data_IF_591244847732
#
_entry.id   IF_591244847732
#
_cell.length_a   1.000
_cell.length_b   1.000
_cell.length_c   1.000
_cell.angle_alpha   90.00
_cell.angle_beta   90.00
_cell.angle_gamma   90.00
#
_symmetry.space_group_name_H-M   'P 1'
#
loop_
_entity.id
_entity.type
_entity.pdbx_description
1 polymer ?
#
# COMPACT_ATOMS: atom_id res chain seq x y z
N UNK A 1 18.90 -2.14 -6.14
CA UNK A 1 17.98 -1.15 -5.34
C UNK A 1 18.51 -0.14 -4.51
N UNK A 2 17.89 0.63 -5.41
CA UNK A 2 18.38 2.27 -5.43
C UNK A 2 17.97 3.10 -3.75
N UNK A 3 18.59 3.75 -3.68
CA UNK A 3 18.67 4.48 -2.76
C UNK A 3 17.14 4.53 -1.50
N UNK A 4 16.84 3.82 -0.74
CA UNK A 4 15.74 4.49 -0.01
C UNK A 4 15.99 6.06 0.73
N UNK A 5 14.80 6.70 0.89
CA UNK A 5 14.92 8.09 1.28
C UNK A 5 15.18 7.60 2.48
N UNK A 6 15.78 8.89 3.26
CA UNK A 6 16.41 8.91 4.70
C UNK A 6 14.94 8.58 5.57
N UNK A 7 13.87 9.24 5.05
CA UNK A 7 12.89 9.07 6.17
C UNK A 7 11.87 7.90 6.32
N UNK A 8 12.42 6.82 5.07
CA UNK A 8 12.43 5.44 5.03
C UNK A 8 13.41 4.39 6.40
N UNK A 9 14.69 5.08 6.01
CA UNK A 9 15.64 4.43 6.88
C UNK A 9 15.21 4.01 8.57
N UNK A 10 15.53 2.98 9.23
CA UNK A 10 15.63 2.24 10.55
C UNK A 10 15.80 3.59 11.18
N UNK A 11 15.06 3.62 12.41
CA UNK A 11 15.17 5.04 13.47
C UNK A 11 14.30 6.24 12.52
N UNK A 12 14.07 6.62 11.17
CA UNK A 12 13.57 7.49 10.88
C UNK A 12 12.06 7.69 11.40
N UNK A 13 11.77 8.83 11.81
CA UNK A 13 10.35 9.21 12.15
C UNK A 13 9.54 9.53 11.24
N UNK A 14 8.57 8.92 10.72
CA UNK A 14 6.78 8.95 10.04
C UNK A 14 6.15 9.81 10.60
N UNK A 15 5.84 10.93 9.56
CA UNK A 15 4.33 12.00 10.34
C UNK A 15 2.90 11.30 9.55
N UNK A 16 1.80 11.10 10.47
CA UNK A 16 1.05 9.89 10.00
C UNK A 16 -0.15 10.55 9.80
N UNK A 17 -1.49 10.99 8.69
CA UNK A 17 -2.88 11.59 9.63
C UNK A 17 -3.42 10.20 8.74
N UNK A 18 -3.99 9.83 10.28
CA UNK A 18 -5.21 8.80 9.51
C UNK A 18 -6.21 9.12 10.14
N UNK A 19 -7.25 8.57 9.22
CA UNK A 19 -8.36 8.83 9.12
C UNK A 19 -9.04 7.83 10.59
N UNK A 20 -9.84 8.10 11.50
CA UNK A 20 -11.19 6.88 12.46
C UNK A 20 -11.93 6.49 11.78
N UNK A 21 -12.39 5.37 11.67
CA UNK A 21 -13.68 4.39 11.16
C UNK A 21 -15.05 5.34 10.65
N UNK A 22 -14.66 5.70 9.32
CA UNK A 22 -16.02 6.46 9.18
C UNK A 22 -16.07 8.08 9.91
N UNK A 23 -15.24 8.28 10.73
CA UNK A 23 -15.45 10.07 10.80
C UNK A 23 -14.70 11.24 10.21
N UNK A 24 -14.84 12.23 10.05
CA UNK A 24 -13.50 13.40 9.42
C UNK A 24 -12.70 13.51 10.02
N UNK A 25 -12.28 13.17 11.78
CA UNK A 25 -11.20 13.31 12.28
C UNK A 25 -10.34 12.13 12.25
N UNK A 26 -9.29 13.26 11.94
CA UNK A 26 -7.94 12.95 11.48
C UNK A 26 -7.37 12.70 13.00
N UNK A 27 -6.44 11.26 13.47
CA UNK A 27 -5.57 11.52 14.26
C UNK A 27 -4.33 11.80 13.35
N UNK A 28 -3.19 12.53 13.94
CA UNK A 28 -1.96 13.10 13.54
C UNK A 28 -1.12 11.64 14.25
N UNK A 29 -0.71 11.49 14.33
CA UNK A 29 0.47 10.40 14.76
C UNK A 29 1.81 10.31 14.10
N UNK A 30 2.93 9.93 15.15
CA UNK A 30 4.41 10.12 14.97
C UNK A 30 5.12 8.65 15.55
N UNK A 31 5.61 8.28 14.54
CA UNK A 31 5.81 6.47 13.99
C UNK A 31 6.99 6.81 14.02
N UNK A 32 8.19 5.68 14.71
CA UNK A 32 9.41 5.22 14.50
C UNK A 32 8.93 3.90 13.30
N UNK A 33 10.05 3.94 12.42
CA UNK A 33 10.89 3.05 11.25
C UNK A 33 11.28 2.00 12.42
N UNK A 34 10.83 0.68 12.10
CA UNK A 34 11.10 -0.34 12.82
C UNK A 34 12.04 -0.96 11.67
N UNK A 35 11.78 -1.17 10.85
CA UNK A 35 12.11 -1.91 9.83
C UNK A 35 11.85 -1.32 8.54
N UNK A 36 12.44 -1.71 7.06
CA UNK A 36 11.73 -0.62 6.23
C UNK A 36 11.85 -1.59 4.56
N UNK A 37 10.82 -2.40 4.21
CA UNK A 37 10.73 -2.87 2.74
C UNK A 37 10.01 -2.36 1.82
N UNK A 38 10.17 -1.54 0.86
CA UNK A 38 9.80 -0.36 -0.03
C UNK A 38 8.60 -1.51 -0.97
N UNK A 39 7.17 -0.77 -0.64
CA UNK A 39 5.99 0.08 -0.03
C UNK A 39 5.96 -0.18 1.01
N UNK A 40 6.48 -0.89 1.67
CA UNK A 40 6.19 -1.28 3.43
C UNK A 40 6.93 -0.91 4.06
N UNK A 41 6.79 -0.42 5.37
CA UNK A 41 7.11 -0.16 6.74
C UNK A 41 6.80 -0.91 8.12
N UNK A 42 7.88 -1.10 9.13
CA UNK A 42 7.09 -1.65 10.30
C UNK A 42 7.19 -0.51 11.05
N UNK A 43 6.07 -0.43 12.07
CA UNK A 43 6.57 0.56 13.04
C UNK A 43 5.50 0.16 14.10
N UNK A 44 5.59 0.74 15.48
CA UNK A 44 4.69 0.38 16.61
C UNK A 44 3.73 1.16 16.39
N UNK A 45 2.55 0.81 16.45
CA UNK A 45 1.22 1.58 17.27
C UNK A 45 1.16 2.12 17.85
N UNK A 46 1.24 4.06 18.26
CA UNK A 46 1.25 4.47 19.58
C UNK A 46 -0.21 4.61 20.22
N UNK A 47 -0.93 4.40 21.44
CA UNK A 47 0.52 4.50 22.13
C UNK A 47 1.04 3.42 23.00
N UNK A 48 -0.05 1.89 22.26
CA UNK A 48 0.31 1.23 23.45
C UNK A 48 0.52 -0.47 22.44
N UNK A 49 1.76 -0.39 22.11
CA UNK A 49 2.48 -1.34 21.42
C UNK A 49 2.57 -2.72 20.77
N UNK A 50 1.54 -3.08 19.65
CA UNK A 50 1.47 -3.88 18.44
C UNK A 50 2.35 -3.15 17.77
N UNK A 51 3.44 -4.11 17.03
CA UNK A 51 4.33 -3.63 15.63
C UNK A 51 3.02 -3.64 14.54
N UNK A 52 2.93 -2.57 13.61
CA UNK A 52 2.00 -2.70 12.60
C UNK A 52 2.99 -2.69 11.13
N UNK A 53 2.36 -2.94 10.19
CA UNK A 53 2.78 -2.85 8.61
C UNK A 53 2.41 -1.64 8.20
N UNK A 54 3.01 -0.65 7.58
CA UNK A 54 2.60 0.71 7.09
C UNK A 54 2.53 0.44 5.74
N UNK A 55 1.90 -0.05 4.80
CA UNK A 55 1.90 0.43 3.25
C UNK A 55 1.67 1.65 2.93
N UNK A 56 2.63 1.89 1.95
CA UNK A 56 2.48 3.07 1.62
C UNK A 56 2.63 3.24 -0.16
N UNK A 57 1.51 3.92 -0.64
CA UNK A 57 1.34 4.36 -2.02
C UNK A 57 1.67 5.87 -2.28
N UNK A 58 3.13 5.29 -2.61
CA UNK A 58 4.03 6.42 -2.74
C UNK A 58 4.28 6.20 -4.65
N UNK A 59 3.68 7.32 -5.67
CA UNK A 59 4.12 7.45 -6.97
C UNK A 59 5.49 7.37 -7.48
N UNK A 60 6.51 7.76 -6.39
CA UNK A 60 7.63 7.56 -6.92
C UNK A 60 8.58 6.16 -6.76
N UNK A 61 7.95 5.53 -6.73
CA UNK A 61 8.41 4.16 -6.54
C UNK A 61 7.46 2.81 -7.56
N UNK A 62 7.30 3.67 -8.27
CA UNK A 62 6.63 3.40 -9.96
C UNK A 62 7.81 2.50 -10.68
N UNK A 63 7.31 0.79 -10.96
CA UNK A 63 8.63 0.89 -11.94
C UNK A 63 9.06 1.60 -13.07
N UNK A 64 7.98 2.26 -13.73
CA UNK A 64 8.41 2.82 -15.03
C UNK A 64 9.31 4.44 -14.36
N UNK A 65 9.47 4.65 -13.12
CA UNK A 65 10.99 5.47 -13.03
C UNK A 65 12.16 5.26 -13.25
N UNK A 66 12.63 4.01 -13.13
CA UNK A 66 13.87 3.04 -13.55
C UNK A 66 13.67 2.60 -14.84
N UNK A 67 15.57 2.77 -15.70
CA UNK A 67 15.26 2.08 -16.77
C UNK A 67 14.66 0.37 -16.95
N UNK A 68 13.80 0.32 -17.76
CA UNK A 68 13.82 -1.19 -18.47
C UNK A 68 13.69 -1.44 -19.35
N UNK A 69 14.55 -2.39 -19.70
CA UNK A 69 14.76 -2.91 -21.19
C UNK A 69 14.50 -2.34 -22.52
N UNK A 70 12.53 -2.14 -22.53
CA UNK A 70 11.69 -1.83 -23.28
C UNK A 70 11.62 -0.56 -23.68
N UNK A 71 11.85 0.44 -22.21
CA UNK A 71 10.86 1.75 -22.12
C UNK A 71 11.72 2.64 -21.89
N UNK A 72 11.93 3.72 -22.09
CA UNK A 72 12.53 4.81 -21.51
C UNK A 72 12.54 5.48 -19.89
N UNK A 73 13.57 5.30 -19.23
CA UNK A 73 13.14 5.55 -17.63
C UNK A 73 12.57 7.33 -17.86
N UNK A 74 11.54 7.57 -17.24
CA UNK A 74 10.91 8.83 -16.34
C UNK A 74 10.64 8.78 -14.94
N UNK A 75 12.40 9.68 -14.72
CA UNK A 75 12.48 9.72 -13.26
C UNK A 75 11.84 10.61 -12.58
N UNK A 76 11.21 10.11 -11.57
CA UNK A 76 10.58 10.67 -10.72
C UNK A 76 11.35 11.95 -10.09
N UNK A 77 10.83 13.72 -10.17
CA UNK A 77 11.46 14.27 -9.56
C UNK A 77 10.22 15.78 -8.51
N UNK A 78 10.85 16.06 -7.38
CA UNK A 78 9.94 17.36 -7.16
C UNK A 78 9.31 18.15 -8.24
N UNK A 79 10.25 18.84 -9.24
CA UNK A 79 9.27 19.83 -10.41
C UNK A 79 8.17 19.14 -10.90
N UNK A 80 8.04 17.86 -11.69
CA UNK A 80 7.49 16.77 -12.18
C UNK A 80 5.91 16.64 -11.05
N UNK A 81 6.38 16.57 -9.96
CA UNK A 81 5.15 16.03 -8.96
C UNK A 81 4.37 17.43 -8.83
N UNK A 82 5.29 18.55 -8.68
CA UNK A 82 5.12 19.84 -8.02
C UNK A 82 3.79 20.28 -9.25
N UNK A 83 4.15 20.10 -10.71
CA UNK A 83 3.77 20.08 -11.62
C UNK A 83 2.75 19.72 -11.95
N UNK A 84 2.57 18.39 -11.49
CA UNK A 84 1.22 17.37 -11.54
C UNK A 84 0.39 17.73 -10.83
N UNK A 85 1.04 18.03 -9.77
CA UNK A 85 -0.05 18.54 -8.55
C UNK A 85 -0.94 19.60 -8.73
N UNK A 86 -0.18 21.23 -9.50
CA UNK A 86 -0.85 22.35 -9.47
C UNK A 86 -2.21 22.53 -10.43
N UNK A 87 -1.53 21.38 -11.68
CA UNK A 87 -2.91 21.06 -12.62
C UNK A 87 -4.36 20.06 -12.35
N UNK A 88 -3.76 19.50 -11.12
CA UNK A 88 -5.14 18.76 -10.55
C UNK A 88 -6.06 19.42 -9.67
N UNK A 89 -7.27 19.41 -10.55
CA UNK A 89 -8.28 20.03 -9.68
C UNK A 89 -8.92 19.20 -8.99
N UNK A 90 -9.42 17.88 -8.53
CA UNK A 90 -9.46 17.28 -7.70
C UNK A 90 -8.65 16.19 -7.56
N UNK A 91 -8.81 15.53 -5.94
CA UNK A 91 -7.82 14.43 -5.18
C UNK A 91 -7.61 13.25 -6.00
N UNK A 92 -8.93 13.41 -6.77
CA UNK A 92 -9.16 11.89 -7.61
C UNK A 92 -9.55 12.00 -8.91
N UNK A 93 -9.45 11.62 -9.86
CA UNK A 93 -10.60 11.29 -11.39
C UNK A 93 -11.17 10.32 -11.29
N UNK A 94 -12.92 10.10 -11.06
CA UNK A 94 -13.48 8.75 -10.79
C UNK A 94 -13.55 7.95 -12.03
N UNK A 95 -13.39 8.73 -13.01
CA UNK A 95 -13.02 8.44 -14.80
C UNK A 95 -11.67 7.98 -15.05
N UNK A 96 -10.63 7.73 -14.27
CA UNK A 96 -9.27 7.32 -14.08
C UNK A 96 -9.16 5.93 -14.49
N UNK A 97 -8.91 5.94 -15.43
CA UNK A 97 -8.50 4.31 -15.96
C UNK A 97 -7.35 3.81 -16.33
N UNK A 98 -6.13 3.50 -15.91
CA UNK A 98 -4.87 2.94 -16.07
C UNK A 98 -4.30 2.38 -17.26
N UNK A 99 -5.03 1.30 -17.96
CA UNK A 99 -5.38 1.14 -19.07
C UNK A 99 -5.50 1.84 -20.14
N UNK A 100 -6.54 3.14 -19.97
CA UNK A 100 -7.21 3.74 -21.32
C UNK A 100 -6.06 4.57 -21.16
N UNK A 101 -5.41 5.34 -19.88
CA UNK A 101 -5.34 6.60 -19.83
C UNK A 101 -3.64 7.23 -19.97
N UNK A 102 -2.98 6.22 -20.43
CA UNK A 102 -1.53 6.36 -21.14
C UNK A 102 -1.29 7.30 -22.44
N UNK A 103 -0.44 8.34 -21.54
CA UNK A 103 0.10 9.27 -22.55
C UNK A 103 1.29 8.82 -23.42
N UNK A 104 1.49 8.74 -24.96
CA UNK A 104 2.39 8.66 -25.59
C UNK A 104 3.56 9.68 -25.71
N UNK A 105 3.12 10.56 -24.98
CA UNK A 105 4.38 11.44 -24.77
C UNK A 105 5.19 11.81 -23.29
N UNK A 106 6.24 11.73 -23.89
CA UNK A 106 7.07 11.88 -22.05
C UNK A 106 7.32 12.94 -21.38
N UNK A 107 5.80 13.81 -21.58
CA UNK A 107 5.63 14.90 -20.65
C UNK A 107 5.60 14.12 -18.82
N UNK A 108 7.02 14.80 -18.55
CA UNK A 108 7.01 14.17 -16.91
C UNK A 108 5.97 14.60 -15.87
N UNK A 109 5.52 15.93 -15.93
CA UNK A 109 4.27 16.29 -14.64
C UNK A 109 2.86 15.03 -15.39
N UNK A 110 2.75 14.82 -16.87
CA UNK A 110 1.47 14.15 -16.86
C UNK A 110 1.44 12.32 -16.58
N UNK A 111 2.84 11.97 -16.35
CA UNK A 111 3.09 11.05 -15.92
C UNK A 111 2.91 10.79 -14.55
N UNK A 112 3.45 11.81 -13.82
CA UNK A 112 3.24 11.91 -12.21
C UNK A 112 2.11 11.83 -11.54
N UNK A 113 1.01 12.70 -12.96
CA UNK A 113 -0.45 12.21 -12.24
C UNK A 113 -1.03 11.30 -12.91
N UNK A 114 -0.59 10.50 -13.94
CA UNK A 114 -0.79 9.32 -14.23
C UNK A 114 -0.71 7.97 -12.95
N UNK A 115 0.78 8.32 -12.37
CA UNK A 115 1.20 7.53 -10.95
C UNK A 115 0.62 7.64 -9.79
N UNK A 116 0.09 8.69 -9.68
CA UNK A 116 -0.36 9.34 -8.50
C UNK A 116 -2.02 8.87 -8.76
N UNK A 117 -2.82 9.45 -9.58
CA UNK A 117 -4.11 8.56 -9.55
C UNK A 117 -4.28 6.94 -9.58
N UNK A 118 -2.97 6.72 -10.47
CA UNK A 118 -3.04 5.51 -10.15
C UNK A 118 -2.61 4.67 -8.36
N UNK A 119 -1.86 5.08 -8.25
CA UNK A 119 -1.43 5.00 -6.75
C UNK A 119 -2.87 5.18 -5.54
N UNK A 120 -3.44 6.23 -6.11
CA UNK A 120 -4.88 6.48 -5.31
C UNK A 120 -6.08 5.45 -5.59
N UNK A 121 -6.16 4.86 -7.00
CA UNK A 121 -6.84 4.01 -7.38
C UNK A 121 -7.20 2.54 -6.38
N UNK A 122 -5.40 2.77 -6.25
CA UNK A 122 -5.14 0.74 -5.65
C UNK A 122 -5.28 0.98 -4.37
N UNK A 123 -5.13 2.05 -3.70
CA UNK A 123 -4.87 2.54 -2.26
C UNK A 123 -6.83 2.48 -1.82
N UNK A 124 -7.53 2.78 -3.17
CA UNK A 124 -9.11 3.05 -2.46
C UNK A 124 -9.61 1.62 -2.73
N UNK A 125 -9.11 1.03 -4.02
CA UNK A 125 -9.97 -0.57 -3.80
C UNK A 125 -9.48 -1.65 -2.97
N UNK A 126 -8.20 -1.42 -2.07
CA UNK A 126 -7.47 -2.10 -1.12
C UNK A 126 -8.68 -2.07 0.61
N UNK A 127 -8.89 -0.39 0.76
CA UNK A 127 -9.46 0.13 1.90
C UNK A 127 -11.04 -0.60 0.99
N UNK A 128 -11.00 -0.59 -0.06
CA UNK A 128 -12.56 -0.85 -0.10
C UNK A 128 -12.51 -2.43 -0.14
N UNK A 129 -11.87 -3.35 -0.02
CA UNK A 129 -11.64 -4.81 -0.08
C UNK A 129 -11.59 -5.09 1.22
N UNK A 130 -10.59 -3.80 2.17
CA UNK A 130 -10.61 -4.53 3.66
C UNK A 130 -11.64 -4.12 4.34
N UNK A 131 -12.40 -3.20 3.99
CA UNK A 131 -13.96 -3.07 4.50
C UNK A 131 -14.91 -3.89 4.66
N UNK A 132 -14.83 -4.59 3.01
CA UNK A 132 -15.65 -6.04 2.64
C UNK A 132 -15.34 -7.20 3.33
N UNK A 133 -14.05 -7.41 3.72
CA UNK A 133 -13.29 -8.48 4.22
C UNK A 133 -13.59 -8.40 5.84
N UNK A 134 -14.18 -7.40 6.21
CA UNK A 134 -14.35 -7.24 7.40
C UNK A 134 -14.77 -8.38 8.77
N UNK A 135 -15.59 -9.24 8.12
CA UNK A 135 -16.10 -10.50 8.90
C UNK A 135 -14.89 -11.59 9.10
N UNK A 136 -13.89 -11.60 7.93
CA UNK A 136 -12.79 -12.94 8.01
C UNK A 136 -11.50 -12.17 8.37
N UNK A 137 -11.41 -11.09 8.91
CA UNK A 137 -10.84 -10.08 9.79
C UNK A 137 -10.70 -10.67 11.05
N UNK A 138 -11.94 -10.69 11.66
CA UNK A 138 -12.49 -11.02 13.21
C UNK A 138 -12.14 -12.79 13.55
N UNK A 139 -12.29 -13.80 12.09
CA UNK A 139 -11.74 -14.69 12.57
C UNK A 139 -10.26 -15.08 12.17
N UNK A 140 -9.77 -13.87 11.55
CA UNK A 140 -7.82 -14.29 11.81
C UNK A 140 -7.55 -15.12 10.42
N UNK A 141 -8.91 -15.12 9.39
CA UNK A 141 -8.23 -15.75 8.50
C UNK A 141 -7.59 -14.74 7.50
N UNK A 142 -8.34 -13.10 7.69
CA UNK A 142 -7.66 -12.23 7.02
C UNK A 142 -7.02 -10.88 8.10
N UNK A 143 -5.61 -10.58 7.56
CA UNK A 143 -4.82 -9.66 8.65
C UNK A 143 -6.00 -8.36 8.61
N UNK A 144 -5.79 -7.99 9.99
CA UNK A 144 -6.78 -6.74 10.56
C UNK A 144 -5.99 -5.16 9.82
N UNK A 145 -6.99 -4.47 9.16
CA UNK A 145 -6.34 -3.07 8.89
C UNK A 145 -7.10 -2.27 9.47
N UNK A 146 -6.25 -1.36 10.47
CA UNK A 146 -6.16 -0.82 11.70
C UNK A 146 -6.72 0.70 11.18
N UNK A 147 -6.30 1.15 10.20
CA UNK A 147 -6.50 2.42 9.79
C UNK A 147 -6.19 2.56 8.36
N UNK A 148 -6.56 3.92 7.44
CA UNK A 148 -6.01 4.35 6.55
C UNK A 148 -6.16 5.66 6.50
N UNK A 149 -4.74 6.65 5.73
CA UNK A 149 -4.86 8.01 6.39
C UNK A 149 -3.29 7.98 4.85
N UNK A 150 -3.21 9.46 4.83
CA UNK A 150 -1.83 10.15 4.34
C UNK A 150 -0.75 10.14 5.08
N UNK A 151 0.83 9.53 4.78
CA UNK A 151 2.09 10.09 4.92
C UNK A 151 2.15 11.73 4.90
N UNK A 152 2.86 12.49 5.94
CA UNK A 152 3.12 13.56 5.79
C UNK A 152 5.01 13.44 5.38
N UNK A 153 5.52 14.30 4.14
CA UNK A 153 6.60 13.87 4.07
C UNK A 153 6.67 15.49 3.76
N UNK A 154 8.06 16.21 4.45
CA UNK A 154 8.20 17.26 4.06
C UNK A 154 9.31 17.72 3.05
N UNK A 155 8.96 18.35 1.75
CA UNK A 155 9.14 18.15 0.46
C UNK A 155 7.98 18.36 -0.84
N UNK A 156 8.06 17.59 -0.73
CA UNK A 156 6.43 16.47 -1.26
C UNK A 156 5.91 17.93 -1.57
N UNK A 157 5.12 17.42 -3.16
CA UNK A 157 3.79 18.04 -3.30
C UNK A 157 2.82 17.39 -3.01
N UNK A 158 2.62 15.90 -2.92
CA UNK A 158 1.65 15.13 -2.77
C UNK A 158 1.82 14.74 -0.94
N UNK A 159 0.88 14.23 -0.67
CA UNK A 159 0.92 13.54 0.69
C UNK A 159 0.74 11.80 0.25
N UNK A 160 1.30 10.97 0.14
CA UNK A 160 1.21 9.69 -0.34
C UNK A 160 -0.59 9.04 0.64
N UNK A 161 -0.81 7.77 0.14
CA UNK A 161 -1.84 7.66 0.60
C UNK A 161 -0.58 6.24 1.65
N UNK A 162 -1.68 5.89 2.95
CA UNK A 162 -1.12 4.66 3.46
C UNK A 162 -2.32 4.25 3.96
N UNK A 163 -2.40 2.24 4.31
CA UNK A 163 -2.55 1.42 4.61
C UNK A 163 -2.08 0.99 6.35
N UNK A 164 -2.13 1.03 7.43
CA UNK A 164 -1.71 0.75 8.71
C UNK A 164 -2.27 -0.88 8.18
N UNK A 165 -1.63 -2.19 8.78
CA UNK A 165 -1.80 -3.49 8.79
C UNK A 165 -1.44 -4.22 10.01
N UNK A 166 -1.90 -4.89 10.59
CA UNK A 166 -1.31 -5.89 11.60
C UNK A 166 -0.38 -6.59 11.14
N UNK A 167 0.88 -6.65 12.27
CA UNK A 167 2.16 -7.47 11.75
C UNK A 167 2.38 -8.30 12.47
N UNK A 168 2.40 -9.87 11.86
CA UNK A 168 2.32 -11.18 12.55
C UNK A 168 4.47 -11.25 12.50
N UNK A 169 4.46 -11.77 13.94
CA UNK A 169 6.14 -11.69 13.48
C UNK A 169 6.46 -12.66 12.95
N UNK A 170 5.61 -14.23 13.50
CA UNK A 170 6.15 -15.05 13.22
C UNK A 170 4.74 -15.71 11.89
N UNK A 171 4.68 -14.97 11.50
CA UNK A 171 4.28 -15.29 10.20
C UNK A 171 4.90 -16.10 9.04
N UNK A 172 4.91 -16.96 8.86
CA UNK A 172 5.34 -17.78 7.13
C UNK A 172 4.57 -18.24 6.70
N UNK A 173 5.38 -17.96 4.99
CA UNK A 173 4.59 -18.38 3.73
C UNK A 173 4.52 -19.53 3.95
N UNK A 174 3.68 -20.28 2.62
CA UNK A 174 2.96 -21.66 2.40
C UNK A 174 4.67 -22.51 2.44
N UNK A 175 5.35 -21.69 1.49
CA UNK A 175 6.46 -22.38 0.81
C UNK A 175 7.87 -22.74 2.11
N UNK A 176 7.35 -21.77 3.43
CA UNK A 176 8.42 -21.78 4.61
C UNK A 176 7.72 -23.27 6.01
N UNK A 177 6.77 -23.65 5.13
CA UNK A 177 5.37 -24.39 6.08
C UNK A 177 5.90 -25.46 5.54
N UNK A 178 6.37 -26.61 6.57
CA UNK A 178 6.63 -27.78 6.86
C UNK A 178 5.25 -28.70 5.84
N UNK A 179 5.58 -29.21 4.82
CA UNK A 179 3.90 -29.67 3.94
C UNK A 179 3.64 -30.50 4.63
N UNK A 180 4.15 -31.60 5.82
CA UNK A 180 4.06 -32.70 6.59
C UNK A 180 2.93 -32.06 8.00
N UNK A 181 2.89 -30.88 8.07
CA UNK A 181 2.28 -30.09 8.75
C UNK A 181 0.92 -29.70 8.52
N UNK A 182 0.77 -29.20 7.19
CA UNK A 182 -0.56 -29.09 6.45
C UNK A 182 -1.69 -29.79 6.09
N UNK A 183 -1.98 -30.11 7.32
CA UNK A 183 -3.54 -31.12 7.88
C UNK A 183 -4.66 -30.67 7.03
N UNK A 184 -5.71 -31.73 6.58
CA UNK A 184 -6.83 -30.82 5.79
C UNK A 184 -7.68 -29.80 6.64
N UNK A 185 -7.89 -30.09 7.70
CA UNK A 185 -8.39 -28.56 8.31
C UNK A 185 -7.91 -26.99 7.88
N UNK A 186 -6.35 -26.88 7.79
CA UNK A 186 -5.76 -26.41 7.22
C UNK A 186 -5.96 -26.07 5.85
N UNK A 187 -5.71 -26.80 5.21
CA UNK A 187 -6.53 -26.39 3.64
C UNK A 187 -7.78 -26.21 3.23
N UNK A 188 -8.84 -26.78 4.15
CA UNK A 188 -10.25 -26.29 4.38
C UNK A 188 -10.50 -25.23 5.01
N UNK A 189 -9.64 -24.42 5.31
CA UNK A 189 -9.76 -23.34 5.71
C UNK A 189 -9.27 -22.14 4.61
N UNK A 190 -8.47 -22.42 3.78
CA UNK A 190 -7.62 -21.73 3.21
C UNK A 190 -8.75 -21.70 2.07
N UNK A 191 -9.02 -22.84 1.79
CA UNK A 191 -9.92 -22.74 0.51
C UNK A 191 -11.62 -22.16 0.57
N UNK A 192 -11.70 -21.94 2.44
CA UNK A 192 -13.18 -21.79 2.36
C UNK A 192 -12.71 -20.05 2.44
N UNK A 193 -11.67 -19.88 2.83
CA UNK A 193 -11.74 -18.38 2.83
C UNK A 193 -11.75 -18.07 1.44
N UNK A 194 -10.81 -17.90 0.20
CA UNK A 194 -10.51 -18.27 -0.98
C UNK A 194 -12.21 -17.94 -1.59
N UNK A 195 -12.89 -18.83 -1.07
CA UNK A 195 -14.44 -19.29 -1.74
C UNK A 195 -15.19 -17.92 -1.05
N UNK A 196 -14.99 -17.71 0.05
CA UNK A 196 -16.08 -16.41 0.72
C UNK A 196 -15.59 -14.88 -0.08
N UNK A 197 -14.07 -14.43 -0.40
CA UNK A 197 -13.83 -13.33 -1.24
C UNK A 197 -15.17 -12.76 -2.60
N UNK A 198 -15.34 -14.31 -2.62
CA UNK A 198 -16.42 -14.14 -4.25
C UNK A 198 -17.73 -13.51 -3.39
N UNK A 199 -17.96 -14.27 -2.37
CA UNK A 199 -19.32 -13.84 -1.91
C UNK A 199 -19.26 -12.57 -1.11
N UNK A 200 -18.04 -12.04 -0.62
CA UNK A 200 -18.14 -10.53 -0.33
C UNK A 200 -16.99 -9.36 -1.83
N UNK A 201 -17.50 -10.17 -2.52
CA UNK A 201 -17.41 -8.88 -3.97
C UNK A 201 -16.23 -8.62 -3.70
N UNK A 202 -15.16 -9.26 -3.28
CA UNK A 202 -13.80 -9.36 -3.87
C UNK A 202 -12.99 -10.18 -4.47
N UNK A 203 -12.04 -9.98 -5.25
CA UNK A 203 -11.07 -10.79 -5.96
C UNK A 203 -9.91 -10.91 -5.50
N UNK A 204 -9.31 -12.17 -5.12
CA UNK A 204 -8.16 -11.61 -4.70
C UNK A 204 -7.29 -12.21 -5.92
N UNK A 205 -6.74 -11.36 -6.56
CA UNK A 205 -6.12 -11.33 -8.23
C UNK A 205 -4.65 -12.17 -8.28
N UNK A 206 -4.17 -12.46 -6.92
CA UNK A 206 -2.86 -12.60 -6.53
C UNK A 206 -2.68 -13.83 -5.60
N UNK A 207 -3.42 -14.53 -5.24
CA UNK A 207 -3.03 -15.70 -4.19
C UNK A 207 -1.93 -16.83 -5.29
N UNK A 208 -0.37 -16.22 -4.10
CA UNK A 208 0.56 -17.23 -5.09
C UNK A 208 1.61 -17.81 -3.54
N UNK A 209 2.27 -18.54 -4.30
CA UNK A 209 2.37 -19.19 -2.91
C UNK A 209 4.12 -18.50 -2.14
N UNK A 210 4.62 -17.34 -3.06
CA UNK A 210 5.14 -16.55 -2.75
C UNK A 210 4.84 -15.62 -2.51
N UNK A 211 5.65 -14.72 -0.80
CA UNK A 211 4.72 -13.33 -0.76
C UNK A 211 5.48 -12.80 -1.64
N UNK A 212 4.39 -11.28 -1.23
CA UNK A 212 5.00 -10.07 -1.79
C UNK A 212 5.40 -9.04 -0.58
N UNK A 213 6.10 -9.41 0.31
CA UNK A 213 6.88 -9.14 1.54
C UNK A 213 8.11 -10.21 1.62
N UNK A 214 9.04 -9.12 2.27
CA UNK A 214 10.05 -10.15 2.31
C UNK A 214 10.49 -10.59 3.53
#
# INVERSE_FOLDING_TARGET
MDDLPEYYRQGSRLSLNLAQNGTEQHLSVTAIVVEAFTPFTILPIPPNTPLAVLKVYDPRFFSHHTVLLIRPARPWTHTAEAAARSKRTAPWDPAFNPAFNITEDDDAPVWDEWYYQNAALHFRSEVAAYARLAPLQDTGAVLHCYAAGTLVLEGRAIRPHVLLLEYLPDAKTLCDVDPAVVGLPLMQSLVATAQAFGGLGVVHTDLREYPVCP
#
